data_IF_353295834048
#
_entry.id   IF_353295834048
#
_cell.length_a   1.000
_cell.length_b   1.000
_cell.length_c   1.000
_cell.angle_alpha   90.00
_cell.angle_beta   90.00
_cell.angle_gamma   90.00
#
_symmetry.space_group_name_H-M   'P 1'
#
loop_
_entity.id
_entity.type
_entity.pdbx_description
1 polymer ?
#
# COMPACT_ATOMS: atom_id res chain seq x y z
N UNK A 1 19.19 -2.09 -4.68
CA UNK A 1 18.07 -1.00 -4.35
C UNK A 1 18.89 0.74 -3.77
N UNK A 2 18.56 1.22 -2.56
CA UNK A 2 19.68 2.31 -2.40
C UNK A 2 20.89 2.51 -2.43
N UNK A 3 21.30 1.52 -2.26
CA UNK A 3 22.48 1.58 -2.68
C UNK A 3 23.19 2.00 -3.90
N UNK A 4 21.97 1.25 -4.88
CA UNK A 4 22.57 1.21 -6.26
C UNK A 4 21.90 2.86 -7.10
N UNK A 5 21.41 3.15 -6.30
CA UNK A 5 21.09 4.78 -6.74
C UNK A 5 22.06 5.42 -6.89
N UNK A 6 23.50 5.82 -5.85
CA UNK A 6 24.40 6.06 -5.41
C UNK A 6 25.70 6.07 -6.65
N UNK A 7 25.75 4.97 -7.17
CA UNK A 7 26.99 4.21 -7.80
C UNK A 7 26.92 5.37 -9.33
N UNK A 8 26.08 5.94 -9.64
CA UNK A 8 26.30 6.65 -11.34
C UNK A 8 26.87 7.81 -11.26
N UNK A 9 27.54 8.11 -9.44
CA UNK A 9 27.95 9.41 -9.82
C UNK A 9 26.62 10.69 -9.64
N UNK A 10 25.82 10.71 -10.24
CA UNK A 10 24.42 11.43 -10.58
C UNK A 10 23.58 11.62 -9.28
N UNK A 11 23.63 12.70 -8.74
CA UNK A 11 22.80 12.87 -7.18
C UNK A 11 21.67 12.52 -7.84
N UNK A 12 20.45 12.15 -7.42
CA UNK A 12 19.10 12.01 -7.60
C UNK A 12 18.36 12.34 -6.96
N UNK A 13 17.27 13.55 -7.49
CA UNK A 13 17.08 14.38 -6.35
C UNK A 13 16.06 13.45 -5.83
N UNK A 14 15.07 13.80 -4.71
CA UNK A 14 13.93 13.14 -3.95
C UNK A 14 12.77 12.42 -4.60
N UNK A 15 12.52 13.28 -5.54
CA UNK A 15 11.25 12.73 -6.46
C UNK A 15 11.79 11.32 -7.37
N UNK A 16 12.96 11.03 -8.06
CA UNK A 16 13.48 10.40 -9.02
C UNK A 16 13.68 9.19 -7.55
N UNK A 17 14.12 9.67 -7.11
CA UNK A 17 14.50 8.33 -5.90
C UNK A 17 12.84 8.01 -5.65
N UNK A 18 12.25 8.47 -5.29
CA UNK A 18 10.63 8.02 -4.44
C UNK A 18 10.12 7.04 -6.01
N UNK A 19 9.81 7.99 -6.87
CA UNK A 19 9.84 7.03 -8.41
C UNK A 19 10.51 6.03 -8.62
N UNK A 20 11.79 5.55 -8.16
CA UNK A 20 12.04 4.16 -8.35
C UNK A 20 11.85 3.20 -6.98
N UNK A 21 11.68 3.89 -5.67
CA UNK A 21 11.34 2.86 -4.93
C UNK A 21 9.82 2.74 -5.09
N UNK A 22 8.59 3.66 -5.15
CA UNK A 22 7.49 3.42 -6.40
C UNK A 22 7.23 1.93 -7.04
N UNK A 23 8.05 2.25 -7.90
CA UNK A 23 8.52 0.91 -9.32
C UNK A 23 8.91 -0.26 -9.06
N UNK A 24 9.71 -0.62 -7.65
CA UNK A 24 10.35 -1.54 -7.01
C UNK A 24 9.34 -2.20 -6.19
N UNK A 25 7.94 -1.59 -5.65
CA UNK A 25 7.21 -2.32 -4.93
C UNK A 25 7.08 -4.05 -5.62
N UNK A 26 6.51 -5.00 -4.75
CA UNK A 26 6.43 -5.76 -5.12
C UNK A 26 4.81 -6.20 -5.89
N UNK A 27 4.53 -7.19 -6.67
CA UNK A 27 3.44 -7.19 -7.68
C UNK A 27 1.90 -6.99 -6.86
N UNK A 28 2.08 -7.63 -5.43
CA UNK A 28 0.73 -7.65 -4.66
C UNK A 28 0.00 -6.36 -4.38
N UNK A 29 1.22 -5.21 -4.64
CA UNK A 29 1.10 -3.61 -4.33
C UNK A 29 0.49 -3.34 -5.68
N UNK A 30 0.46 -3.21 -6.87
CA UNK A 30 0.60 -3.03 -8.09
C UNK A 30 -0.54 -1.41 -8.23
N UNK A 31 -1.99 -2.25 -7.64
CA UNK A 31 -2.68 -1.06 -7.42
C UNK A 31 -2.64 0.45 -6.29
N UNK A 32 -1.77 0.17 -5.51
CA UNK A 32 -1.18 1.00 -4.69
C UNK A 32 -0.15 1.64 -5.19
N UNK A 33 1.00 1.03 -6.39
CA UNK A 33 2.11 1.84 -7.19
C UNK A 33 1.19 2.94 -8.08
N UNK A 34 0.10 2.25 -8.94
CA UNK A 34 -0.39 3.46 -9.53
C UNK A 34 -1.01 4.79 -9.14
N UNK A 35 -2.14 4.65 -7.33
CA UNK A 35 -1.88 5.83 -6.85
C UNK A 35 -1.01 6.09 -6.42
N UNK A 36 -0.04 5.88 -5.64
CA UNK A 36 1.43 6.54 -5.27
C UNK A 36 1.98 7.02 -6.85
N UNK A 37 2.26 6.58 -7.77
CA UNK A 37 2.76 7.47 -8.78
C UNK A 37 1.99 8.48 -9.41
N UNK A 38 0.74 8.63 -9.23
CA UNK A 38 -0.04 9.91 -10.05
C UNK A 38 -0.46 10.80 -8.72
N UNK A 39 0.20 10.57 -7.50
CA UNK A 39 -0.50 11.56 -6.59
C UNK A 39 1.22 12.35 -6.21
N UNK A 40 0.53 14.07 -6.24
CA UNK A 40 1.64 14.46 -6.06
C UNK A 40 2.00 14.89 -4.87
N UNK A 41 1.44 14.58 -4.06
CA UNK A 41 1.69 14.73 -2.75
C UNK A 41 2.91 13.80 -1.92
N UNK A 42 3.10 12.75 -2.81
CA UNK A 42 4.32 11.69 -2.19
C UNK A 42 5.59 12.35 -3.01
N UNK A 43 6.48 13.05 -2.17
CA UNK A 43 7.76 13.32 -2.41
C UNK A 43 8.90 13.37 -2.13
N UNK A 44 8.90 12.33 -0.42
CA UNK A 44 9.58 11.42 0.49
C UNK A 44 9.10 10.11 0.51
N UNK A 45 10.17 9.82 1.48
CA UNK A 45 10.05 8.19 1.82
C UNK A 45 9.17 7.92 2.78
N UNK A 46 9.03 9.11 3.59
CA UNK A 46 7.88 9.42 4.61
C UNK A 46 6.24 8.98 4.18
N UNK A 47 6.05 9.74 3.04
CA UNK A 47 4.79 10.19 2.52
C UNK A 47 4.60 8.31 1.87
N UNK A 48 5.43 7.84 1.33
CA UNK A 48 5.69 6.51 0.82
C UNK A 48 5.07 5.53 2.01
N UNK A 49 5.56 5.77 3.08
CA UNK A 49 5.66 4.70 4.40
C UNK A 49 4.05 5.44 4.62
N UNK A 50 3.40 6.19 4.69
CA UNK A 50 2.81 7.25 5.59
C UNK A 50 1.06 6.25 4.46
N UNK A 51 1.36 6.64 3.20
CA UNK A 51 0.42 5.70 2.13
C UNK A 51 0.05 3.94 2.47
N UNK A 52 1.17 3.56 2.79
CA UNK A 52 1.29 2.01 2.58
C UNK A 52 0.49 1.69 3.81
N UNK A 53 0.93 2.28 4.92
CA UNK A 53 0.08 2.24 5.99
C UNK A 53 -1.21 2.49 6.13
N UNK A 54 -1.59 3.41 5.55
CA UNK A 54 -2.79 3.75 5.40
C UNK A 54 -3.95 2.41 4.71
N UNK A 55 -3.27 1.96 3.09
CA UNK A 55 -3.46 0.92 2.78
C UNK A 55 -3.61 -0.53 3.60
N UNK A 56 -2.66 -0.85 4.26
CA UNK A 56 -2.76 -2.00 5.59
C UNK A 56 -3.80 -1.84 6.56
N UNK A 57 -3.71 -0.13 6.96
CA UNK A 57 -5.18 -0.12 7.51
C UNK A 57 -6.28 -0.46 7.22
N UNK A 58 -6.71 -0.22 5.86
CA UNK A 58 -7.92 -0.56 5.30
C UNK A 58 -8.24 -1.50 5.10
N UNK A 59 -6.96 -2.60 4.15
CA UNK A 59 -7.16 -3.94 4.36
C UNK A 59 -7.93 -4.41 5.48
N UNK A 60 -6.90 -4.41 6.40
CA UNK A 60 -7.09 -4.93 8.06
C UNK A 60 -8.60 -5.16 8.46
N UNK A 61 -9.22 -3.25 8.20
CA UNK A 61 -10.71 -2.83 8.37
C UNK A 61 -11.53 -4.08 7.45
N UNK A 62 -11.35 -3.94 5.61
CA UNK A 62 -12.23 -4.18 5.27
C UNK A 62 -11.99 -6.29 5.54
N UNK A 63 -11.36 -6.96 6.22
CA UNK A 63 -11.30 -8.22 6.39
C UNK A 63 -11.94 -8.37 7.76
N UNK A 64 -11.98 -7.20 8.19
CA UNK A 64 -12.93 -7.38 10.07
C UNK A 64 -14.36 -7.59 9.63
N UNK A 65 -14.60 -6.88 8.63
CA UNK A 65 -15.87 -6.74 8.41
C UNK A 65 -16.60 -7.58 7.62
N UNK A 66 -15.83 -8.29 6.56
CA UNK A 66 -16.11 -9.48 6.25
C UNK A 66 -15.96 -10.68 7.19
N UNK A 67 -15.29 -10.92 8.31
CA UNK A 67 -15.78 -11.69 9.22
C UNK A 67 -16.97 -11.50 10.12
N UNK A 68 -17.07 -9.87 10.32
CA UNK A 68 -18.48 -9.91 10.56
C UNK A 68 -19.80 -10.30 9.88
N UNK A 69 -19.79 -10.21 9.06
CA UNK A 69 -20.48 -10.45 8.51
C UNK A 69 -20.30 -12.31 7.75
N UNK A 70 -19.90 -12.55 7.60
CA UNK A 70 -19.89 -14.56 7.88
C UNK A 70 -20.38 -14.61 9.40
N UNK A 71 -20.06 -14.36 10.48
CA UNK A 71 -20.25 -14.84 11.70
C UNK A 71 -21.88 -14.16 12.02
N UNK A 72 -22.55 -13.12 11.24
CA UNK A 72 -24.02 -12.83 11.19
C UNK A 72 -24.73 -13.59 10.53
N UNK A 73 -24.19 -14.16 9.23
CA UNK A 73 -24.75 -15.12 8.36
C UNK A 73 -24.90 -16.44 8.63
N UNK A 74 -24.00 -16.78 9.54
CA UNK A 74 -23.91 -17.95 10.21
C UNK A 74 -25.26 -18.68 11.70
N UNK A 75 -25.03 -17.35 12.12
CA UNK A 75 -25.79 -17.38 13.25
C UNK A 75 -27.19 -17.32 12.92
N UNK A 76 -27.84 -16.56 11.43
CA UNK A 76 -28.74 -16.67 11.12
C UNK A 76 -29.17 -17.77 10.67
N UNK A 77 -28.29 -18.34 9.96
CA UNK A 77 -28.74 -19.86 9.58
C UNK A 77 -29.09 -21.01 10.73
N UNK A 78 -28.33 -20.73 11.74
CA UNK A 78 -28.63 -21.52 12.99
C UNK A 78 -29.90 -21.54 14.14
N UNK A 79 -30.57 -20.31 13.74
CA UNK A 79 -31.67 -19.59 14.10
C UNK A 79 -33.24 -20.08 13.49
N UNK A 80 -32.50 -20.60 12.64
CA UNK A 80 -33.95 -21.17 11.89
C UNK A 80 -33.82 -22.77 12.26
N UNK A 81 -34.48 -22.99 13.26
CA UNK A 81 -34.73 -24.52 13.78
C UNK A 81 -36.42 -24.59 14.10
#
# INVERSE_FOLDING_TARGET
MIKELKTSGHVFTNKQQVEVVIKSLPKNYEHIVVNMTHDKSVKTFDDIVCHLELVVKRLMVARLNEQAHVIESNSRKNFRL
#
